data_IF_215345672021
#
_entry.id   IF_215345672021
#
_cell.length_a   1.000
_cell.length_b   1.000
_cell.length_c   1.000
_cell.angle_alpha   90.00
_cell.angle_beta   90.00
_cell.angle_gamma   90.00
#
_symmetry.space_group_name_H-M   'P 1'
#
loop_
_entity.id
_entity.type
_entity.pdbx_description
1 polymer ?
#
# COMPACT_ATOMS: atom_id res chain seq x y z
N UNK A 1 2.41 0.02 -8.24
CA UNK A 1 0.58 -0.32 -7.92
C UNK A 1 -0.01 -0.06 -8.53
N UNK A 2 -0.87 -0.62 -9.30
CA UNK A 2 -1.83 -0.37 -10.81
C UNK A 2 -2.89 -1.15 -9.89
N UNK A 3 -4.27 -0.94 -10.10
CA UNK A 3 -5.44 -1.54 -9.71
C UNK A 3 -6.22 -2.53 -10.82
N UNK A 4 -5.56 -2.03 -12.18
CA UNK A 4 -5.76 -2.61 -13.46
C UNK A 4 -7.00 -2.70 -14.28
N UNK A 5 -8.11 -1.85 -14.12
CA UNK A 5 -8.87 -1.45 -14.78
C UNK A 5 -9.31 -0.93 -15.94
N UNK A 6 -7.73 -0.64 -16.45
CA UNK A 6 -7.61 -0.16 -17.73
C UNK A 6 -7.02 -1.34 -18.40
N UNK A 7 -6.77 -2.45 -18.06
CA UNK A 7 -5.38 -3.29 -18.96
C UNK A 7 -6.65 -4.03 -19.78
N UNK A 8 -6.63 -4.50 -21.03
CA UNK A 8 -7.42 -5.32 -21.61
C UNK A 8 -7.71 -6.72 -21.64
N UNK A 9 -6.99 -7.16 -21.04
CA UNK A 9 -6.84 -8.50 -20.38
C UNK A 9 -7.30 -8.68 -19.02
N UNK A 10 -8.14 -7.46 -17.82
CA UNK A 10 -9.17 -7.55 -17.20
C UNK A 10 -10.53 -7.49 -17.34
N UNK A 11 -10.81 -8.98 -17.24
CA UNK A 11 -12.51 -8.93 -18.12
C UNK A 11 -13.60 -9.07 -17.07
N UNK A 12 -13.16 -9.13 -15.39
CA UNK A 12 -13.82 -9.14 -14.34
C UNK A 12 -13.57 -8.21 -13.30
N UNK A 13 -14.52 -7.66 -12.58
CA UNK A 13 -14.62 -7.15 -11.40
C UNK A 13 -15.13 -7.25 -10.45
N UNK A 14 -14.91 -7.19 -8.68
CA UNK A 14 -15.26 -7.41 -7.55
C UNK A 14 -15.75 -6.20 -7.42
N UNK A 15 -17.20 -5.89 -7.51
CA UNK A 15 -17.81 -4.58 -7.74
C UNK A 15 -18.32 -5.03 -5.92
N UNK A 16 -17.95 -3.56 -4.95
CA UNK A 16 -18.99 -3.73 -3.82
C UNK A 16 -19.75 -2.69 -3.61
N UNK A 17 -20.83 -3.16 -3.20
CA UNK A 17 -22.28 -2.29 -3.26
C UNK A 17 -22.90 -1.57 -1.88
N UNK A 18 -24.29 -1.06 -1.70
CA UNK A 18 -24.50 -1.05 -0.74
C UNK A 18 -25.93 -1.76 -0.97
N UNK A 19 -26.07 -2.75 -0.32
CA UNK A 19 -27.41 -3.69 -0.53
C UNK A 19 -29.02 -3.51 0.37
N UNK A 20 -28.65 -3.32 1.39
CA UNK A 20 -29.82 -3.22 2.67
C UNK A 20 -29.32 -1.87 3.25
N UNK A 21 -30.25 -1.03 3.64
CA UNK A 21 -29.89 0.49 3.75
C UNK A 21 -30.77 0.07 5.26
N UNK A 22 -31.63 -0.89 6.05
CA UNK A 22 -32.06 -1.12 6.87
C UNK A 22 -31.23 -1.88 8.04
N UNK A 23 -30.19 -2.80 7.41
CA UNK A 23 -29.65 -3.80 8.17
C UNK A 23 -28.22 -2.72 9.49
N UNK A 24 -27.88 -3.46 9.64
CA UNK A 24 -26.75 -2.87 11.29
C UNK A 24 -25.46 -2.27 9.92
N UNK A 25 -25.12 -1.20 10.05
CA UNK A 25 -23.85 -0.23 9.60
C UNK A 25 -22.96 -1.62 8.93
N UNK A 26 -22.44 -2.69 9.13
CA UNK A 26 -21.20 -3.45 8.94
C UNK A 26 -22.27 -4.55 8.21
N UNK A 27 -23.23 -4.53 7.94
CA UNK A 27 -23.86 -5.66 6.83
C UNK A 27 -24.74 -4.75 5.98
N UNK A 28 -24.55 -3.43 5.46
CA UNK A 28 -25.03 -2.71 4.78
C UNK A 28 -24.64 -2.96 3.01
N UNK A 29 -23.36 -3.77 3.30
CA UNK A 29 -22.99 -3.73 2.05
C UNK A 29 -22.62 -5.44 1.41
N UNK A 30 -22.58 -6.00 -0.04
CA UNK A 30 -22.35 -7.24 -0.46
C UNK A 30 -21.30 -6.82 -1.61
N UNK A 31 -20.66 -8.18 -2.01
CA UNK A 31 -19.67 -7.90 -3.10
C UNK A 31 -19.99 -8.98 -4.29
N UNK A 32 -19.84 -8.72 -5.18
CA UNK A 32 -20.61 -9.55 -6.88
C UNK A 32 -19.84 -9.46 -7.13
N UNK A 33 -19.53 -10.71 -8.23
CA UNK A 33 -19.08 -10.72 -9.29
C UNK A 33 -19.79 -9.75 -10.75
N UNK A 34 -18.54 -8.78 -11.37
CA UNK A 34 -18.90 -8.29 -12.48
C UNK A 34 -18.43 -8.12 -14.18
N UNK A 35 -18.79 -8.95 -14.99
CA UNK A 35 -18.17 -8.95 -16.10
C UNK A 35 -18.29 -7.84 -16.50
N UNK A 36 -16.31 -7.10 -17.17
CA UNK A 36 -16.08 -5.72 -17.91
C UNK A 36 -16.88 -5.44 -18.84
N UNK A 37 -17.43 -6.26 -19.55
CA UNK A 37 -18.35 -6.18 -20.64
C UNK A 37 -19.76 -6.46 -20.75
N UNK A 38 -20.10 -6.21 -19.67
CA UNK A 38 -21.54 -6.22 -18.98
C UNK A 38 -21.95 -4.39 -19.58
N UNK A 39 -23.08 -5.10 -20.32
CA UNK A 39 -23.95 -3.34 -20.95
C UNK A 39 -24.19 -2.63 -19.50
N UNK A 40 -23.63 -0.99 -19.71
CA UNK A 40 -23.75 -0.59 -18.98
C UNK A 40 -22.47 0.06 -17.69
N UNK A 41 -21.19 -0.62 -18.25
CA UNK A 41 -20.00 -0.13 -17.84
C UNK A 41 -19.53 0.58 -18.78
N UNK A 42 -18.88 1.68 -18.04
CA UNK A 42 -17.92 2.31 -19.01
C UNK A 42 -16.88 3.12 -18.24
N UNK A 43 -15.38 2.69 -18.44
CA UNK A 43 -14.44 3.71 -18.14
C UNK A 43 -14.25 5.12 -18.87
N UNK A 44 -14.18 6.17 -17.60
CA UNK A 44 -13.86 7.18 -18.05
C UNK A 44 -13.03 7.92 -18.08
N UNK A 45 -12.36 7.67 -17.57
CA UNK A 45 -10.04 8.25 -17.45
C UNK A 45 -9.34 7.22 -16.87
N UNK A 46 -7.94 7.14 -16.97
CA UNK A 46 -7.49 7.19 -16.63
C UNK A 46 -7.01 8.28 -15.11
N UNK A 47 -6.83 7.93 -14.03
CA UNK A 47 -5.99 8.51 -13.15
C UNK A 47 -4.52 9.18 -13.06
N UNK A 48 -4.05 9.54 -12.74
CA UNK A 48 -2.35 9.37 -12.49
C UNK A 48 -1.94 9.55 -11.26
N UNK A 49 -0.71 9.40 -10.48
CA UNK A 49 -0.49 9.82 -9.30
C UNK A 49 1.13 10.56 -9.33
N UNK A 50 1.20 11.48 -9.11
CA UNK A 50 2.28 12.50 -9.35
C UNK A 50 2.31 12.63 -10.52
N UNK A 51 1.45 12.20 -11.87
CA UNK A 51 1.77 12.76 -13.18
C UNK A 51 2.06 11.36 -13.84
N UNK A 52 2.49 10.25 -13.24
CA UNK A 52 2.34 9.03 -13.43
C UNK A 52 1.26 8.28 -13.62
N UNK A 53 1.30 7.75 -15.18
CA UNK A 53 -0.34 7.14 -15.39
C UNK A 53 -0.44 5.83 -14.89
N UNK A 54 0.43 4.49 -14.70
CA UNK A 54 0.62 3.56 -13.97
C UNK A 54 0.55 2.64 -15.16
N UNK A 55 1.12 3.32 -16.70
CA UNK A 55 0.22 2.12 -18.13
C UNK A 55 0.94 0.77 -17.71
N UNK A 56 0.60 -0.32 -18.72
CA UNK A 56 -0.70 -0.41 -19.24
C UNK A 56 -2.00 -0.79 -18.16
N UNK A 57 -1.51 -1.50 -17.08
CA UNK A 57 -2.47 -1.57 -15.72
C UNK A 57 -3.51 -0.29 -15.38
N UNK A 58 -2.82 0.63 -15.01
CA UNK A 58 -3.12 2.24 -14.36
C UNK A 58 -3.95 1.98 -13.19
N UNK A 59 -4.63 3.20 -13.10
CA UNK A 59 -6.21 3.54 -12.20
C UNK A 59 -7.00 4.39 -13.21
N UNK A 60 -8.53 3.49 -12.55
CA UNK A 60 -9.46 4.21 -13.87
C UNK A 60 -10.47 4.76 -12.91
N UNK A 61 -11.18 5.27 -13.36
CA UNK A 61 -13.08 5.64 -12.99
C UNK A 61 -13.41 5.15 -14.19
N UNK A 62 -13.89 4.21 -12.91
CA UNK A 62 -15.71 3.20 -13.66
C UNK A 62 -16.82 3.31 -13.19
N UNK A 63 -17.79 3.30 -14.46
CA UNK A 63 -19.09 3.88 -14.33
C UNK A 63 -20.02 3.04 -14.12
N UNK A 64 -20.89 2.65 -13.54
CA UNK A 64 -21.80 1.13 -13.56
C UNK A 64 -23.07 1.97 -13.79
N UNK A 65 -23.77 2.25 -14.67
CA UNK A 65 -24.91 3.06 -15.27
C UNK A 65 -26.01 1.77 -15.74
N UNK A 66 -26.93 0.96 -14.68
CA UNK A 66 -28.44 0.13 -15.51
C UNK A 66 -27.20 -1.16 -15.45
N UNK A 67 -26.29 -1.45 -14.74
CA UNK A 67 -25.78 -2.58 -14.98
C UNK A 67 -26.42 -3.85 -14.39
N UNK A 68 -26.67 -5.03 -15.32
CA UNK A 68 -27.59 -5.97 -14.79
C UNK A 68 -26.69 -7.39 -14.63
N UNK A 69 -26.75 -8.14 -13.58
CA UNK A 69 -25.94 -9.39 -13.67
C UNK A 69 -26.74 -10.52 -12.81
N UNK A 70 -26.27 -11.85 -12.66
CA UNK A 70 -27.25 -12.82 -12.37
C UNK A 70 -26.92 -12.85 -10.75
N UNK A 71 -27.79 -12.70 -9.94
CA UNK A 71 -28.09 -13.03 -8.51
C UNK A 71 -26.95 -14.06 -7.93
N UNK A 72 -26.57 -15.20 -8.44
CA UNK A 72 -25.20 -15.92 -8.64
C UNK A 72 -24.50 -15.55 -8.58
N UNK A 73 -23.79 -14.30 -9.13
CA UNK A 73 -22.78 -13.80 -8.95
C UNK A 73 -22.54 -13.28 -7.77
N UNK A 74 -23.40 -13.06 -6.54
CA UNK A 74 -23.22 -12.73 -5.10
C UNK A 74 -21.81 -13.80 -4.87
N UNK A 75 -21.06 -12.87 -4.04
CA UNK A 75 -19.86 -13.51 -3.02
C UNK A 75 -20.18 -13.98 -1.58
N UNK A 76 -20.63 -15.22 -1.48
CA UNK A 76 -20.72 -15.37 0.01
C UNK A 76 -22.58 -15.45 0.53
N UNK A 77 -22.62 -14.23 -0.05
CA UNK A 77 -24.37 -14.06 0.37
C UNK A 77 -24.33 -12.06 0.71
N UNK A 78 -26.19 -11.49 0.77
CA UNK A 78 -26.03 -10.21 1.43
C UNK A 78 -25.65 -10.10 2.17
N UNK A 79 -25.13 -8.20 2.23
CA UNK A 79 -24.29 -7.88 3.74
C UNK A 79 -23.11 -8.40 4.48
N UNK A 80 -22.41 -9.20 3.18
CA UNK A 80 -21.14 -9.90 3.68
C UNK A 80 -20.15 -9.49 3.11
N UNK A 81 -20.18 -7.97 2.54
CA UNK A 81 -19.43 -7.58 1.87
C UNK A 81 -18.09 -6.78 2.59
N UNK A 82 -18.42 -6.87 3.69
CA UNK A 82 -17.61 -5.94 4.63
C UNK A 82 -16.77 -7.12 5.71
N UNK A 83 -17.28 -8.07 5.71
CA UNK A 83 -16.41 -9.08 5.79
C UNK A 83 -15.44 -10.04 4.63
N UNK A 84 -16.24 -9.75 3.80
CA UNK A 84 -14.85 -10.08 2.16
C UNK A 84 -13.78 -9.26 2.18
N UNK A 85 -14.39 -8.10 2.31
CA UNK A 85 -13.32 -6.71 2.00
C UNK A 85 -11.76 -6.83 3.46
N UNK A 86 -12.55 -7.54 4.27
CA UNK A 86 -11.70 -7.61 5.64
C UNK A 86 -10.28 -8.96 5.41
N UNK A 87 -10.97 -9.96 4.95
CA UNK A 87 -10.18 -11.06 4.82
C UNK A 87 -9.60 -11.09 3.64
N UNK A 88 -9.73 -10.22 2.42
CA UNK A 88 -9.20 -10.14 1.19
C UNK A 88 -7.82 -9.24 1.73
N UNK A 89 -8.12 -7.85 2.24
CA UNK A 89 -7.36 -6.83 2.75
C UNK A 89 -6.36 -7.00 3.46
N UNK A 90 -6.28 -8.09 4.51
CA UNK A 90 -5.29 -8.28 5.18
C UNK A 90 -3.93 -9.61 4.65
N UNK A 91 -4.13 -9.88 4.16
CA UNK A 91 -2.95 -10.31 2.85
C UNK A 91 -2.74 -9.55 2.39
N UNK A 92 -3.49 -8.93 1.09
CA UNK A 92 -2.95 -7.50 0.52
C UNK A 92 -1.83 -6.33 1.43
N UNK A 93 -2.03 -6.10 2.53
CA UNK A 93 -1.22 -4.89 3.06
C UNK A 93 -0.01 -5.98 3.64
N UNK A 94 0.12 -7.17 3.87
CA UNK A 94 1.34 -7.61 3.98
C UNK A 94 2.37 -7.40 2.64
N UNK A 95 1.62 -8.20 2.07
CA UNK A 95 2.31 -8.39 0.16
C UNK A 95 2.68 -7.11 -0.02
N UNK A 96 2.03 -5.94 0.09
CA UNK A 96 2.71 -4.44 -0.31
C UNK A 96 3.99 -3.98 0.62
N UNK A 97 3.77 -4.29 2.24
CA UNK A 97 4.86 -3.96 3.14
C UNK A 97 6.28 -4.94 3.02
N UNK A 98 6.00 -6.30 2.40
CA UNK A 98 7.21 -6.62 1.98
C UNK A 98 7.85 -6.18 0.99
N UNK A 99 7.15 -5.49 -0.13
CA UNK A 99 7.43 -5.32 -1.62
C UNK A 99 8.25 -3.99 -0.76
N UNK A 100 7.60 -2.81 -0.39
CA UNK A 100 8.25 -1.74 0.00
C UNK A 100 9.93 -2.13 0.78
N UNK A 101 9.81 -3.13 1.40
CA UNK A 101 11.06 -3.43 2.20
C UNK A 101 12.26 -3.34 0.90
N UNK A 102 11.75 -3.91 -0.18
CA UNK A 102 12.47 -4.29 -0.99
C UNK A 102 12.89 -3.03 -2.45
N UNK A 103 11.83 -2.02 -1.82
CA UNK A 103 11.93 -1.01 -2.87
C UNK A 103 13.16 -0.01 -1.71
N UNK A 104 12.70 0.09 -0.36
CA UNK A 104 13.71 1.03 0.72
C UNK A 104 15.22 0.33 0.46
N UNK A 105 15.55 -1.08 0.22
CA UNK A 105 16.90 -1.81 -0.29
C UNK A 105 17.33 -0.99 -1.37
N UNK A 106 16.67 -1.14 -2.79
CA UNK A 106 17.12 -0.89 -3.99
C UNK A 106 17.73 0.75 -3.45
N UNK A 107 16.50 1.73 -2.82
CA UNK A 107 16.86 2.77 -2.69
C UNK A 107 18.04 2.99 -2.13
N UNK A 108 18.35 2.06 -1.16
CA UNK A 108 19.66 2.40 -0.06
C UNK A 108 20.47 2.13 -1.45
N UNK A 109 20.78 0.83 -1.87
CA UNK A 109 21.98 0.45 -2.73
C UNK A 109 22.14 1.40 -4.00
N UNK A 110 21.28 2.59 -4.19
CA UNK A 110 21.10 3.37 -5.44
C UNK A 110 21.90 4.67 -4.76
N UNK A 111 21.44 4.98 -3.46
CA UNK A 111 22.05 6.19 -2.84
C UNK A 111 23.75 6.06 -2.52
N UNK A 112 24.28 4.88 -1.76
CA UNK A 112 25.80 4.51 -2.00
C UNK A 112 26.06 4.19 -2.68
N UNK A 113 25.61 3.82 -4.07
CA UNK A 113 26.50 4.08 -5.40
C UNK A 113 26.74 5.41 -5.91
N UNK A 114 25.55 6.18 -5.73
CA UNK A 114 25.70 7.66 -6.28
C UNK A 114 26.68 8.26 -5.78
N UNK A 115 26.69 8.49 -3.99
CA UNK A 115 27.34 8.96 -3.13
C UNK A 115 28.65 8.56 -3.56
N UNK A 116 29.21 7.41 -3.81
CA UNK A 116 30.60 7.14 -3.94
C UNK A 116 31.27 7.61 -4.89
N UNK A 117 30.50 7.12 -6.04
CA UNK A 117 30.67 8.10 -7.54
C UNK A 117 30.85 9.60 -7.43
N UNK A 118 30.65 10.14 -7.01
CA UNK A 118 30.75 11.74 -6.91
C UNK A 118 31.23 12.34 -6.67
N UNK A 119 31.90 13.46 -6.81
CA UNK A 119 32.76 14.33 -5.99
C UNK A 119 31.99 15.76 -5.86
N UNK A 120 31.81 16.16 -4.82
CA UNK A 120 31.52 17.81 -4.71
C UNK A 120 32.10 18.42 -3.36
N UNK A 121 32.61 19.71 -3.69
CA UNK A 121 33.58 20.19 -2.55
C UNK A 121 34.98 19.43 -2.36
N UNK A 122 35.41 18.98 -3.49
CA UNK A 122 36.91 18.63 -3.66
C UNK A 122 36.77 17.20 -2.28
N UNK A 123 35.99 16.30 -2.19
CA UNK A 123 35.69 14.86 -1.80
C UNK A 123 34.65 14.20 -2.45
N UNK A 124 34.23 13.01 -2.44
CA UNK A 124 32.93 12.05 -2.27
C UNK A 124 32.14 12.15 -1.37
N UNK A 125 30.49 12.63 -2.08
CA UNK A 125 29.76 12.97 -1.21
C UNK A 125 29.50 11.55 -0.30
N UNK A 126 29.99 9.94 -0.16
CA UNK A 126 30.23 9.32 0.91
C UNK A 126 31.15 9.71 1.96
N UNK A 127 31.74 10.76 1.66
CA UNK A 127 32.61 11.34 2.68
C UNK A 127 32.24 12.80 3.38
N UNK A 128 30.82 12.73 3.08
CA UNK A 128 29.66 13.96 3.36
C UNK A 128 29.24 13.48 5.52
N UNK A 129 29.42 14.02 5.80
CA UNK A 129 28.84 13.48 7.01
C UNK A 129 27.67 13.44 7.25
N UNK A 130 26.46 14.14 6.64
CA UNK A 130 25.51 14.35 6.40
C UNK A 130 24.62 12.91 5.73
N UNK A 131 25.49 12.65 4.61
CA UNK A 131 25.08 11.63 3.99
C UNK A 131 25.53 10.21 4.74
N UNK A 132 26.97 10.35 5.26
CA UNK A 132 27.07 8.90 5.98
C UNK A 132 25.96 8.82 7.04
N UNK A 133 25.40 10.02 7.81
CA UNK A 133 24.31 9.34 8.47
C UNK A 133 22.82 9.01 7.64
N UNK A 134 22.47 9.79 6.42
CA UNK A 134 21.43 9.21 5.95
C UNK A 134 21.77 8.11 5.71
N UNK A 135 22.38 7.12 4.97
CA UNK A 135 22.92 5.72 4.73
C UNK A 135 22.66 4.94 6.11
N UNK A 136 23.68 5.40 7.76
CA UNK A 136 23.71 4.88 8.69
C UNK A 136 21.57 4.70 8.60
N UNK A 137 21.29 5.78 9.08
CA UNK A 137 19.88 5.86 9.81
C UNK A 137 18.59 4.77 8.54
N UNK A 138 18.99 5.02 7.09
CA UNK A 138 18.32 4.17 6.43
C UNK A 138 18.37 2.62 6.62
N UNK A 139 19.43 2.21 6.97
CA UNK A 139 20.35 1.00 6.86
C UNK A 139 19.08 0.62 8.68
N UNK A 140 19.16 0.79 9.62
CA UNK A 140 18.49 1.25 10.52
C UNK A 140 16.76 0.95 10.61
N UNK A 141 16.36 1.29 10.04
CA UNK A 141 15.13 1.86 9.43
C UNK A 141 14.26 0.08 8.78
N UNK A 142 15.16 0.30 7.87
CA UNK A 142 14.69 -0.72 6.80
C UNK A 142 14.86 -2.22 8.04
N UNK A 143 16.14 -2.78 8.65
CA UNK A 143 16.28 -3.55 9.58
C UNK A 143 14.78 -3.82 10.42
N UNK A 144 14.56 -2.43 11.39
CA UNK A 144 13.36 -2.46 12.33
C UNK A 144 12.17 -3.09 11.46
N UNK A 145 11.82 -2.16 10.53
CA UNK A 145 10.83 -2.57 9.65
C UNK A 145 10.53 -3.86 9.19
N UNK A 146 11.63 -4.37 8.50
CA UNK A 146 11.84 -6.11 7.88
C UNK A 146 11.54 -6.91 9.23
N UNK A 147 11.96 -6.65 10.33
CA UNK A 147 11.64 -7.86 11.53
C UNK A 147 10.24 -7.59 11.95
N UNK A 148 9.68 -6.20 12.08
CA UNK A 148 8.04 -5.60 12.26
C UNK A 148 7.45 -6.69 11.17
N UNK A 149 7.65 -6.63 9.40
CA UNK A 149 6.97 -7.50 9.04
C UNK A 149 7.27 -9.12 8.62
N UNK A 150 8.42 -9.41 9.18
CA UNK A 150 8.32 -10.61 9.56
C UNK A 150 7.76 -11.32 11.12
N UNK A 151 7.30 -10.66 11.89
CA UNK A 151 6.62 -10.24 13.14
C UNK A 151 5.55 -11.03 12.41
N UNK A 152 4.10 -9.78 11.67
CA UNK A 152 3.04 -9.73 11.14
C UNK A 152 3.00 -11.25 10.24
N UNK A 153 4.01 -11.75 9.40
CA UNK A 153 3.73 -12.57 9.13
C UNK A 153 3.68 -14.06 9.83
N UNK A 154 4.70 -13.65 10.88
CA UNK A 154 4.93 -15.16 11.79
C UNK A 154 3.62 -15.59 12.35
N UNK A 155 2.84 -14.39 12.60
CA UNK A 155 1.59 -14.22 13.83
C UNK A 155 0.56 -14.34 12.83
N UNK A 156 0.27 -13.71 11.23
CA UNK A 156 -0.58 -14.74 10.48
C UNK A 156 -0.62 -16.57 10.11
N UNK A 157 1.03 -16.50 10.46
CA UNK A 157 0.83 -17.98 10.07
C UNK A 157 0.94 -19.24 10.88
N UNK A 158 0.92 -18.08 12.27
CA UNK A 158 0.37 -19.17 13.20
C UNK A 158 -0.77 -19.18 14.01
N UNK A 159 -1.56 -18.27 13.92
CA UNK A 159 -2.97 -17.58 14.30
C UNK A 159 -4.20 -17.36 13.48
N UNK A 160 -3.47 -17.36 11.79
CA UNK A 160 -4.37 -16.35 11.03
C UNK A 160 -4.88 -14.61 11.12
N UNK A 161 -5.08 -14.39 10.22
CA UNK A 161 -5.33 -12.94 9.76
C UNK A 161 -6.08 -12.60 11.01
N UNK A 162 -7.15 -12.58 11.22
CA UNK A 162 -7.90 -12.08 12.41
C UNK A 162 -7.41 -11.72 13.61
N UNK A 163 -6.49 -12.82 14.26
CA UNK A 163 -5.77 -12.68 14.99
C UNK A 163 -4.47 -11.56 15.14
N UNK A 164 -3.96 -11.82 13.91
CA UNK A 164 -2.86 -11.07 13.44
C UNK A 164 -3.08 -9.43 12.86
N UNK A 165 -4.61 -9.12 13.03
CA UNK A 165 -4.98 -7.55 12.61
C UNK A 165 -4.52 -6.48 13.55
N UNK A 166 -3.59 -6.28 14.20
CA UNK A 166 -2.80 -5.37 15.28
C UNK A 166 -1.64 -5.50 14.20
N UNK A 167 -0.81 -6.65 14.34
CA UNK A 167 0.44 -6.32 13.52
C UNK A 167 0.08 -6.08 11.99
N UNK A 168 -1.03 -6.77 11.29
CA UNK A 168 -0.96 -6.14 9.80
C UNK A 168 -0.92 -4.48 9.75
N UNK A 169 -2.03 -3.91 10.22
CA UNK A 169 -1.72 -2.31 10.86
C UNK A 169 -0.46 -1.71 11.94
N UNK A 170 0.20 -2.51 11.86
CA UNK A 170 1.40 -1.64 12.52
C UNK A 170 2.60 -1.75 11.47
N UNK A 171 2.46 -2.50 10.67
CA UNK A 171 3.49 -2.67 9.36
C UNK A 171 2.73 -1.71 8.02
N UNK A 172 1.58 -1.89 8.16
CA UNK A 172 0.67 -0.48 6.95
C UNK A 172 0.63 0.49 7.25
N UNK A 173 1.30 1.28 8.63
CA UNK A 173 1.47 2.44 9.07
C UNK A 173 3.62 2.77 8.53
N UNK A 174 3.87 1.25 9.64
CA UNK A 174 5.47 1.83 9.69
C UNK A 174 6.13 1.72 8.15
N UNK A 175 5.91 0.56 7.37
CA UNK A 175 6.48 0.23 6.27
C UNK A 175 6.29 0.85 4.69
N UNK A 176 5.11 2.12 4.40
CA UNK A 176 5.17 3.01 3.90
C UNK A 176 5.75 4.11 3.97
N UNK A 177 5.74 4.80 5.63
CA UNK A 177 6.70 5.56 6.12
C UNK A 177 8.13 5.69 5.96
N UNK A 178 8.90 4.06 6.43
CA UNK A 178 10.20 4.10 6.40
C UNK A 178 10.38 4.06 4.99
N UNK A 179 9.19 3.33 3.69
CA UNK A 179 10.17 3.69 2.71
C UNK A 179 10.37 4.73 1.87
N UNK A 180 9.60 5.74 2.17
CA UNK A 180 9.59 7.11 1.61
C UNK A 180 10.23 7.76 2.32
N UNK A 181 11.00 7.69 4.12
CA UNK A 181 12.04 8.50 4.22
C UNK A 181 13.43 7.97 3.06
N UNK A 182 13.27 6.86 3.34
CA UNK A 182 15.10 6.14 2.79
C UNK A 182 14.41 6.56 1.47
N UNK A 183 13.58 6.47 0.19
CA UNK A 183 13.64 6.71 -1.20
C UNK A 183 13.73 8.73 -1.44
N UNK A 184 13.43 9.11 -0.13
CA UNK A 184 13.67 10.85 0.01
C UNK A 184 15.04 10.56 0.19
N UNK A 185 15.84 10.59 0.95
CA UNK A 185 17.09 10.40 1.06
C UNK A 185 17.96 10.58 -0.09
N UNK A 186 17.95 9.43 -1.00
CA UNK A 186 17.76 8.16 -2.07
C UNK A 186 17.73 9.28 -3.10
N UNK A 187 16.70 10.07 -3.44
CA UNK A 187 16.36 11.35 -4.58
C UNK A 187 17.53 12.47 -3.97
N UNK A 188 17.71 13.12 -2.99
CA UNK A 188 18.44 14.00 -2.57
C UNK A 188 20.16 13.65 -2.76
N UNK A 189 20.51 12.40 -2.37
CA UNK A 189 21.27 12.37 -2.77
C UNK A 189 21.92 12.05 -4.39
N UNK A 190 21.01 12.32 -4.94
CA UNK A 190 20.87 11.76 -6.56
C UNK A 190 20.93 13.65 -6.96
N UNK A 191 20.32 14.27 -6.57
CA UNK A 191 20.12 15.81 -6.78
C UNK A 191 19.10 16.09 -7.67
N UNK A 192 19.15 16.67 -8.26
CA UNK A 192 17.82 16.91 -9.97
C UNK A 192 17.66 15.71 -10.74
N UNK A 193 18.25 14.89 -10.76
CA UNK A 193 18.33 13.58 -11.12
C UNK A 193 17.47 12.30 -10.30
N UNK A 194 17.68 12.81 -8.85
CA UNK A 194 16.38 11.73 -8.50
C UNK A 194 15.23 12.32 -9.20
N UNK A 195 14.63 12.92 -9.14
CA UNK A 195 13.55 13.63 -9.49
C UNK A 195 13.06 12.88 -11.17
N UNK A 196 14.18 12.77 -11.73
CA UNK A 196 14.01 12.41 -13.15
C UNK A 196 13.74 10.77 -13.64
N UNK A 197 13.36 10.70 -14.57
CA UNK A 197 13.34 8.93 -15.07
C UNK A 197 14.41 8.65 -15.35
N UNK A 198 15.81 8.99 -15.65
CA UNK A 198 17.48 8.18 -15.51
C UNK A 198 17.31 7.30 -14.37
N UNK A 199 16.65 7.42 -13.10
CA UNK A 199 16.82 7.10 -12.14
C UNK A 199 14.95 6.06 -11.68
N UNK A 200 14.66 5.18 -10.87
CA UNK A 200 13.73 4.62 -10.69
C UNK A 200 13.27 5.19 -9.32
N UNK A 201 13.83 6.46 -8.74
CA UNK A 201 13.23 6.52 -7.30
C UNK A 201 12.57 7.37 -7.10
N UNK A 202 12.16 7.96 -8.17
CA UNK A 202 10.76 9.15 -8.23
C UNK A 202 9.72 8.61 -8.14
N UNK A 203 9.37 6.73 -9.53
CA UNK A 203 8.06 6.48 -9.50
C UNK A 203 8.29 5.55 -8.09
N UNK A 204 9.49 4.79 -7.79
CA UNK A 204 9.31 4.42 -6.51
C UNK A 204 8.92 5.46 -5.28
N UNK A 205 9.02 6.55 -5.23
CA UNK A 205 8.58 6.97 -4.07
C UNK A 205 7.48 7.70 -4.36
N UNK A 206 6.41 7.72 -5.91
CA UNK A 206 5.08 7.88 -5.90
C UNK A 206 3.94 6.59 -5.19
N UNK A 207 4.85 5.47 -5.68
CA UNK A 207 4.25 3.87 -5.64
C UNK A 207 4.29 4.18 -3.79
N UNK A 208 5.10 4.21 -2.71
CA UNK A 208 5.10 4.50 -1.43
C UNK A 208 4.23 4.93 -1.03
N UNK A 209 4.20 6.26 -1.32
CA UNK A 209 2.86 7.42 -1.11
C UNK A 209 1.93 7.02 -1.25
N UNK A 210 1.47 6.59 -2.40
CA UNK A 210 -0.04 5.59 -2.74
C UNK A 210 -0.26 4.74 -1.40
N UNK A 211 0.85 3.74 -1.21
CA UNK A 211 0.26 3.23 -0.13
C UNK A 211 0.33 3.57 1.11
N UNK A 212 0.67 4.95 1.44
CA UNK A 212 -0.28 6.05 2.74
C UNK A 212 -1.52 5.51 2.59
N UNK A 213 -2.06 5.57 1.47
CA UNK A 213 -3.80 5.97 1.20
C UNK A 213 -4.88 4.25 0.88
N UNK A 214 -3.59 4.09 -0.08
CA UNK A 214 -4.36 2.47 -0.83
C UNK A 214 -4.18 1.16 0.31
N UNK A 215 -5.29 0.66 0.35
CA UNK A 215 -5.78 -0.68 1.58
C UNK A 215 -5.85 0.10 3.07
N UNK A 216 -6.09 1.61 3.27
CA UNK A 216 -6.89 2.05 4.27
C UNK A 216 -5.68 3.27 4.60
N UNK A 217 -5.96 4.29 4.95
CA UNK A 217 -5.24 5.40 5.67
C UNK A 217 -4.58 5.05 6.54
N UNK A 218 -3.22 5.77 6.59
CA UNK A 218 -2.63 5.50 8.00
C UNK A 218 -3.01 5.63 9.02
N UNK A 219 -4.06 6.97 9.57
CA UNK A 219 -5.08 7.31 10.30
C UNK A 219 -6.02 6.27 10.90
N UNK A 220 -6.70 5.70 9.71
CA UNK A 220 -7.91 4.69 10.20
C UNK A 220 -7.09 3.07 11.26
N UNK A 221 -5.90 2.78 10.40
CA UNK A 221 -4.85 1.80 11.34
C UNK A 221 -4.33 2.22 12.63
N UNK A 222 -3.80 3.79 12.98
CA UNK A 222 -3.35 3.95 13.96
C UNK A 222 -4.95 4.21 14.73
N UNK A 223 -5.93 4.84 14.54
CA UNK A 223 -6.86 4.96 15.45
C UNK A 223 -7.68 3.12 16.05
N UNK A 224 -7.67 2.07 15.08
CA UNK A 224 -7.68 1.17 15.50
C UNK A 224 -6.55 0.49 16.20
N UNK A 225 -5.34 0.78 15.82
CA UNK A 225 -4.10 -0.25 17.24
C UNK A 225 -4.70 0.90 18.63
N UNK A 226 -4.93 2.22 18.55
CA UNK A 226 -5.21 2.62 19.96
C UNK A 226 -6.18 2.76 20.38
N UNK A 227 -7.43 2.12 19.80
CA UNK A 227 -8.31 1.43 20.31
C UNK A 227 -8.13 0.10 21.02
N UNK A 228 -7.26 -0.12 20.23
CA UNK A 228 -6.73 -1.64 21.14
C UNK A 228 -6.17 -1.94 22.36
N UNK A 229 -5.17 -0.62 22.18
CA UNK A 229 -4.14 -0.50 23.56
C UNK A 229 -5.40 0.00 24.96
N UNK A 230 -6.40 1.01 24.55
CA UNK A 230 -7.11 1.32 25.18
C UNK A 230 -8.32 -0.09 26.33
N UNK A 231 -8.28 -0.46 25.06
CA UNK A 231 -9.30 -2.22 25.23
C UNK A 231 -8.82 -2.71 26.19
N UNK A 232 -7.45 -2.93 26.16
CA UNK A 232 -6.20 -3.88 26.77
C UNK A 232 -5.97 -3.23 28.30
N UNK A 233 -5.73 -2.01 28.02
CA UNK A 233 -5.49 -0.81 29.56
C UNK A 233 -6.81 -1.20 30.89
N UNK A 234 -7.98 -1.13 29.93
CA UNK A 234 -8.80 -1.07 30.65
C UNK A 234 -9.57 -2.30 31.53
N UNK A 235 -9.35 -3.40 30.42
CA UNK A 235 -8.69 -5.15 30.99
C UNK A 235 -8.27 -5.24 31.80
N UNK A 236 -7.00 -4.77 31.61
CA UNK A 236 -5.74 -4.84 33.01
C UNK A 236 -6.06 -4.04 34.69
N UNK A 237 -7.64 -3.25 34.42
CA UNK A 237 -7.61 -2.36 35.19
C UNK A 237 -6.30 -1.44 35.73
N UNK A 238 -5.95 -0.82 34.68
CA UNK A 238 -4.68 0.50 34.70
C UNK A 238 -5.72 1.42 34.02
#
# INVERSE_FOLDING_TARGET
METGALDPRCKICIFMGKTDTGAKKHKQQSMILVPMDTPGIRTIRPLTVFGYDGAPEGHGEVIFENVRVPVSNILLGDGRGFEIAQGRLGPGRIHHCMRLIGHAERALQLMIHRTMSRVAFGKPLAAQGSIQQDVAKSRIEIEQCRLLVLKAAHMMDLYGNKVAAPEIAMIKIAAPSMALRVLDRAIQAHGGGGLSMDFPLAPMYAAARTLRLADGPDEVHLRMLAGIQYYLARKAKL
#
